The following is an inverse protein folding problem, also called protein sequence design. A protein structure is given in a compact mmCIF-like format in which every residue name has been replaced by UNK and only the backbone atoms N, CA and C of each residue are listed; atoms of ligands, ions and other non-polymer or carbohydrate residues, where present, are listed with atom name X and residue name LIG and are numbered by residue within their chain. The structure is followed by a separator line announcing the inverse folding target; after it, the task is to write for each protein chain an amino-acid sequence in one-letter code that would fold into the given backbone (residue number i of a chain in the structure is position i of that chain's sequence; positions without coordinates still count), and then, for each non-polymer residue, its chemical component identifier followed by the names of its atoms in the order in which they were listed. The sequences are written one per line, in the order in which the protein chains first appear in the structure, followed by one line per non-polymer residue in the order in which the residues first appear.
data_IF_244855912962
#
_entry.id   IF_244855912962
#
_cell.length_a   1.000
_cell.length_b   1.000
_cell.length_c   1.000
_cell.angle_alpha   90.00
_cell.angle_beta   90.00
_cell.angle_gamma   90.00
#
_symmetry.space_group_name_H-M   'P 1'
#
loop_
_entity.id
_entity.type
_entity.pdbx_description
1 polymer ?
#
# COMPACT_ATOMS: atom_id res chain seq x y z
N UNK A 1 -24.28 18.74 61.31
CA UNK A 1 -23.56 17.67 60.89
C UNK A 1 -23.30 17.58 59.33
N UNK A 2 -22.72 17.84 58.77
CA UNK A 2 -22.70 18.62 57.15
C UNK A 2 -21.53 17.16 56.53
N UNK A 3 -21.61 16.10 55.68
CA UNK A 3 -20.98 15.23 55.13
C UNK A 3 -20.51 16.16 53.87
N UNK A 4 -19.21 15.77 53.53
CA UNK A 4 -18.95 16.82 52.27
C UNK A 4 -18.54 14.92 51.80
N UNK A 5 -19.01 14.99 50.45
CA UNK A 5 -19.15 13.81 49.51
C UNK A 5 -17.88 14.26 48.28
N UNK A 6 -16.41 14.07 48.54
CA UNK A 6 -15.46 14.24 47.94
C UNK A 6 -15.50 12.74 46.64
N UNK A 7 -15.51 13.92 45.22
CA UNK A 7 -15.56 13.05 43.92
C UNK A 7 -14.48 12.91 43.66
N UNK A 8 -14.03 11.89 43.71
CA UNK A 8 -12.52 11.76 43.45
C UNK A 8 -12.56 11.62 41.53
N UNK A 9 -12.08 12.83 41.16
CA UNK A 9 -11.84 12.62 39.45
C UNK A 9 -10.51 11.41 39.43
N UNK A 10 -10.58 10.46 39.04
CA UNK A 10 -9.42 9.70 38.97
C UNK A 10 -9.44 9.64 36.65
N UNK A 11 -8.53 10.23 36.80
CA UNK A 11 -7.88 10.54 35.36
C UNK A 11 -7.43 9.43 34.82
N UNK A 12 -8.11 8.32 34.21
CA UNK A 12 -7.40 7.47 33.56
C UNK A 12 -6.93 8.10 32.44
N UNK A 13 -5.25 7.75 32.45
CA UNK A 13 -4.39 7.88 31.26
C UNK A 13 -4.35 6.73 30.51
N UNK A 14 -5.11 6.50 29.38
CA UNK A 14 -5.21 5.50 28.37
C UNK A 14 -3.84 5.75 27.53
N UNK A 15 -2.39 5.48 27.89
CA UNK A 15 -1.72 5.48 27.09
C UNK A 15 -1.29 4.64 25.82
N UNK A 16 -2.25 5.13 24.86
CA UNK A 16 -2.42 4.42 23.56
C UNK A 16 -0.90 4.75 23.31
N UNK A 17 -0.58 3.51 23.13
CA UNK A 17 0.66 3.31 22.36
C UNK A 17 0.58 3.20 20.18
N UNK A 18 0.87 4.20 19.92
CA UNK A 18 0.48 4.49 18.69
C UNK A 18 1.96 3.31 17.92
N UNK A 19 0.82 2.12 17.60
CA UNK A 19 1.95 1.48 16.71
C UNK A 19 2.35 1.90 15.00
N UNK A 20 3.70 2.50 15.21
CA UNK A 20 4.28 3.04 13.54
C UNK A 20 3.64 2.58 12.95
N UNK A 21 2.65 2.86 12.05
CA UNK A 21 1.74 2.13 10.55
C UNK A 21 3.11 1.92 9.37
N UNK A 22 3.00 0.90 8.92
CA UNK A 22 4.07 0.51 7.75
C UNK A 22 4.22 1.92 6.65
N UNK A 23 5.17 2.81 6.12
CA UNK A 23 4.88 3.43 5.19
C UNK A 23 5.40 2.38 3.94
N UNK A 24 4.66 2.95 3.12
CA UNK A 24 4.48 2.32 1.58
C UNK A 24 4.68 3.09 0.32
N UNK A 25 6.20 3.10 -0.67
CA UNK A 25 6.65 3.62 -1.21
C UNK A 25 6.50 3.26 -2.78
N UNK A 26 5.39 3.74 -3.41
CA UNK A 26 5.91 3.72 -5.53
C UNK A 26 7.26 3.55 -6.08
N UNK A 27 8.04 3.23 -6.08
CA UNK A 27 9.19 3.27 -6.99
C UNK A 27 8.87 3.50 -8.72
N UNK A 28 8.91 4.46 -9.46
CA UNK A 28 8.71 4.18 -10.88
C UNK A 28 10.18 4.86 -11.45
N UNK A 29 10.47 3.51 -11.94
CA UNK A 29 11.94 3.74 -13.19
C UNK A 29 11.53 3.56 -14.32
N UNK A 30 11.83 4.71 -15.31
CA UNK A 30 11.28 4.32 -16.36
C UNK A 30 12.80 4.60 -17.33
N UNK A 31 12.42 4.36 -18.68
CA UNK A 31 14.12 3.94 -19.87
C UNK A 31 13.82 3.78 -20.91
N UNK A 32 15.00 3.81 -21.84
CA UNK A 32 14.73 2.93 -22.96
C UNK A 32 15.53 1.63 -22.84
N UNK A 33 15.16 0.39 -23.68
CA UNK A 33 15.66 -0.44 -23.95
C UNK A 33 17.18 -0.55 -24.26
N UNK A 34 18.61 -0.88 -24.21
CA UNK A 34 19.87 -0.82 -24.68
C UNK A 34 19.81 -2.32 -25.19
N UNK A 35 19.64 -3.46 -24.34
CA UNK A 35 19.61 -4.60 -24.79
C UNK A 35 18.72 -5.87 -24.24
N UNK A 36 18.71 -6.41 -24.93
CA UNK A 36 17.91 -7.95 -24.28
C UNK A 36 18.80 -9.53 -24.54
N UNK A 37 18.67 -9.76 -23.65
CA UNK A 37 19.62 -11.22 -23.79
C UNK A 37 18.19 -12.49 -24.53
N UNK A 38 18.62 -12.66 -25.73
CA UNK A 38 17.38 -13.74 -26.17
C UNK A 38 16.59 -12.90 -27.39
N UNK A 39 16.40 -11.75 -27.41
CA UNK A 39 15.67 -10.88 -27.97
C UNK A 39 16.18 -9.77 -28.77
N UNK A 40 16.97 -9.64 -29.49
CA UNK A 40 18.28 -8.50 -30.15
C UNK A 40 17.03 -7.16 -30.53
N UNK A 41 16.17 -8.18 -31.36
CA UNK A 41 14.71 -7.38 -32.49
C UNK A 41 14.08 -6.09 -31.46
N UNK A 42 14.38 -6.46 -29.98
CA UNK A 42 13.91 -5.73 -29.16
C UNK A 42 14.78 -4.47 -28.41
N UNK A 43 15.91 -4.63 -28.99
CA UNK A 43 16.73 -3.38 -28.57
C UNK A 43 16.52 -2.15 -29.89
N UNK A 44 16.49 -0.64 -28.99
CA UNK A 44 16.54 0.65 -29.70
C UNK A 44 14.94 0.85 -30.22
N UNK A 45 14.22 0.15 -29.96
CA UNK A 45 12.98 1.17 -30.04
C UNK A 45 11.92 0.80 -29.32
N UNK A 46 12.12 0.29 -27.48
CA UNK A 46 11.48 -0.15 -26.94
C UNK A 46 11.72 0.87 -25.60
N UNK A 47 10.51 1.26 -24.96
CA UNK A 47 10.41 2.25 -23.63
C UNK A 47 10.36 0.78 -22.54
N UNK A 48 11.09 0.82 -21.20
CA UNK A 48 10.59 -0.15 -20.43
C UNK A 48 10.17 0.89 -18.80
N UNK A 49 9.14 0.45 -18.48
CA UNK A 49 8.27 1.49 -17.15
C UNK A 49 8.31 0.22 -15.95
N UNK A 50 9.14 -0.17 -14.99
CA UNK A 50 9.13 -0.70 -13.42
C UNK A 50 8.20 -0.05 -12.56
N UNK A 51 7.55 -0.75 -11.95
CA UNK A 51 7.26 -0.09 -10.70
C UNK A 51 7.33 -0.64 -9.89
N UNK A 52 7.89 -0.40 -8.51
CA UNK A 52 8.26 -1.45 -7.61
C UNK A 52 7.57 -1.00 -6.31
N UNK A 53 6.87 -1.88 -5.31
CA UNK A 53 5.92 -1.21 -4.53
C UNK A 53 6.94 -1.71 -3.12
N UNK A 54 7.44 -0.51 -1.99
CA UNK A 54 8.19 -1.52 -0.75
C UNK A 54 7.41 -0.68 0.39
N UNK A 55 7.91 -1.55 1.15
CA UNK A 55 7.48 -1.11 2.35
C UNK A 55 8.49 -1.33 2.96
N UNK A 56 8.23 0.37 3.79
CA UNK A 56 9.77 0.55 4.83
C UNK A 56 8.67 0.67 6.65
N UNK A 57 9.10 -0.06 7.40
CA UNK A 57 8.76 -0.42 8.48
C UNK A 57 9.66 0.03 8.87
N UNK A 58 9.65 1.03 10.00
CA UNK A 58 10.35 1.61 11.31
C UNK A 58 11.43 0.23 12.14
N UNK A 59 10.93 -1.03 11.93
CA UNK A 59 11.11 -2.30 12.27
C UNK A 59 12.22 -3.20 11.54
N UNK A 60 12.26 -2.52 10.30
CA UNK A 60 13.39 -3.39 9.65
C UNK A 60 14.53 -3.48 9.78
N UNK A 61 15.37 -4.60 10.86
CA UNK A 61 16.54 -4.23 11.36
C UNK A 61 17.43 -4.40 10.53
N UNK A 62 18.55 -3.81 9.67
CA UNK A 62 19.18 -3.62 8.49
C UNK A 62 20.37 -5.12 9.49
N UNK A 63 20.64 -5.81 7.98
CA UNK A 63 21.49 -6.70 8.72
C UNK A 63 23.06 -6.45 7.58
N UNK A 64 24.03 -6.48 8.11
CA UNK A 64 25.40 -5.75 7.49
C UNK A 64 26.05 -7.18 7.13
N UNK A 65 26.08 -7.18 5.61
CA UNK A 65 27.22 -8.68 5.07
C UNK A 65 28.27 -7.98 4.88
N UNK A 66 28.83 -9.01 3.88
CA UNK A 66 30.83 -8.36 3.61
C UNK A 66 30.49 -7.32 2.85
N UNK A 67 29.59 -7.38 1.83
CA UNK A 67 29.50 -5.98 0.94
C UNK A 67 28.52 -5.02 0.89
N UNK A 68 27.51 -5.25 1.66
CA UNK A 68 26.70 -3.57 2.32
C UNK A 68 25.82 -4.11 3.09
N UNK A 69 24.59 -3.01 3.28
CA UNK A 69 23.55 -3.51 4.20
C UNK A 69 22.72 -4.00 3.72
N UNK A 70 21.77 -4.77 4.30
CA UNK A 70 20.67 -5.84 3.88
C UNK A 70 19.26 -5.44 4.54
N UNK A 71 18.30 -4.87 3.73
CA UNK A 71 16.68 -4.84 4.10
C UNK A 71 16.40 -5.90 4.04
N UNK A 72 15.84 -6.87 4.62
CA UNK A 72 14.82 -8.28 4.10
C UNK A 72 13.42 -7.91 4.35
N UNK A 73 12.13 -8.69 3.40
CA UNK A 73 10.94 -8.50 3.37
C UNK A 73 11.11 -6.85 3.11
N UNK A 74 11.36 -6.04 2.40
CA UNK A 74 10.77 -4.50 1.59
C UNK A 74 10.45 -4.11 0.53
N UNK A 75 10.25 -5.43 -0.24
CA UNK A 75 9.47 -5.05 -1.60
C UNK A 75 8.23 -5.87 -1.27
N UNK A 76 6.75 -5.52 -1.68
CA UNK A 76 5.77 -6.05 -2.04
C UNK A 76 5.56 -7.01 -3.33
N UNK A 77 5.89 -6.12 -4.62
CA UNK A 77 5.26 -6.23 -5.67
C UNK A 77 6.66 -5.66 -6.94
N UNK A 78 6.79 -5.91 -7.67
CA UNK A 78 7.29 -5.94 -9.20
C UNK A 78 6.69 -5.48 -9.87
N UNK A 79 6.31 -4.43 -10.89
CA UNK A 79 5.63 -4.46 -12.45
C UNK A 79 6.44 -4.19 -12.97
N UNK A 80 5.96 -4.49 -14.03
CA UNK A 80 6.89 -4.04 -15.46
C UNK A 80 5.93 -3.89 -17.06
N UNK A 81 6.24 -2.97 -17.62
CA UNK A 81 5.28 -2.98 -18.81
C UNK A 81 6.49 -1.91 -20.03
N UNK A 82 5.96 -2.64 -21.16
CA UNK A 82 7.01 -1.81 -22.38
C UNK A 82 6.38 -1.36 -22.87
N UNK A 83 6.70 -0.53 -24.04
CA UNK A 83 5.59 0.55 -25.03
C UNK A 83 6.80 0.90 -25.89
N UNK A 84 6.35 0.61 -27.48
CA UNK A 84 7.51 1.18 -28.40
C UNK A 84 7.72 3.06 -28.10
N UNK A 85 8.00 2.98 -29.63
CA UNK A 85 8.20 4.32 -29.82
C UNK A 85 7.34 5.78 -30.04
N UNK A 86 6.30 5.14 -30.53
CA UNK A 86 4.96 5.30 -30.35
C UNK A 86 3.71 5.02 -28.97
N UNK A 87 4.44 4.75 -28.11
CA UNK A 87 3.69 4.81 -27.16
C UNK A 87 2.48 3.60 -26.48
N UNK A 88 2.68 2.23 -27.76
CA UNK A 88 1.87 1.51 -27.46
C UNK A 88 2.20 0.23 -27.27
N UNK A 89 1.65 -0.65 -26.43
CA UNK A 89 2.06 -1.99 -25.22
C UNK A 89 2.42 -2.62 -26.16
N UNK A 90 3.74 -3.33 -25.77
CA UNK A 90 4.50 -4.58 -26.17
C UNK A 90 4.16 -5.58 -25.24
N UNK A 91 4.07 -6.43 -25.75
CA UNK A 91 3.52 -8.07 -25.09
C UNK A 91 5.05 -8.39 -24.83
N UNK A 92 5.86 -8.83 -24.31
CA UNK A 92 7.24 -9.80 -24.07
C UNK A 92 6.56 -11.39 -23.71
N UNK A 93 5.09 -11.57 -23.22
CA UNK A 93 5.20 -12.47 -23.14
C UNK A 93 5.44 -13.25 -21.33
N UNK A 94 5.85 -12.06 -20.85
CA UNK A 94 6.27 -12.31 -19.41
C UNK A 94 5.01 -12.16 -18.52
N UNK A 95 5.00 -12.57 -17.25
CA UNK A 95 4.25 -11.72 -16.26
C UNK A 95 4.57 -10.37 -16.06
N UNK A 96 3.49 -9.31 -16.64
CA UNK A 96 3.59 -7.58 -15.98
C UNK A 96 3.73 -8.05 -14.50
N UNK A 97 3.32 -8.76 -13.88
CA UNK A 97 3.26 -8.34 -12.43
C UNK A 97 3.65 -9.28 -11.93
N UNK A 98 4.94 -9.39 -10.49
CA UNK A 98 5.56 -10.13 -9.70
C UNK A 98 5.16 -9.86 -8.25
N UNK A 99 4.18 -10.54 -7.49
CA UNK A 99 3.89 -10.31 -6.27
C UNK A 99 4.03 -11.45 -5.35
N UNK A 100 4.74 -11.62 -4.00
CA UNK A 100 4.84 -12.52 -3.35
C UNK A 100 3.46 -13.07 -2.82
N UNK A 101 2.64 -14.43 -3.23
CA UNK A 101 1.59 -15.16 -2.65
C UNK A 101 2.00 -15.16 -0.89
N UNK A 102 0.78 -14.89 -0.47
CA UNK A 102 0.22 -14.83 1.05
C UNK A 102 0.81 -16.03 1.14
N UNK A 103 1.85 -16.07 2.08
CA UNK A 103 2.59 -17.27 2.88
C UNK A 103 3.77 -18.31 2.33
N UNK A 104 4.11 -17.25 1.23
CA UNK A 104 5.68 -17.33 0.75
C UNK A 104 6.73 -16.07 1.46
N UNK A 105 7.85 -16.85 1.40
CA UNK A 105 8.61 -16.40 1.71
C UNK A 105 9.86 -15.47 0.74
N UNK A 106 10.01 -14.50 0.59
CA UNK A 106 10.58 -13.53 -0.97
C UNK A 106 12.28 -13.50 0.16
N UNK A 107 13.21 -13.76 -1.11
CA UNK A 107 14.30 -12.96 -0.56
C UNK A 107 14.52 -12.07 -1.13
N UNK A 108 14.83 -10.83 -0.30
CA UNK A 108 14.59 -9.34 -0.52
C UNK A 108 16.07 -8.57 0.22
N UNK A 109 16.44 -8.31 -0.63
CA UNK A 109 17.87 -7.81 -0.49
C UNK A 109 17.95 -6.42 -1.39
N UNK A 110 17.80 -5.45 -0.62
CA UNK A 110 18.43 -3.84 -0.96
C UNK A 110 19.62 -3.47 -0.38
N UNK A 111 20.83 -3.55 -1.67
CA UNK A 111 22.01 -2.84 -0.60
C UNK A 111 22.93 -1.84 -1.38
N UNK A 112 23.75 -0.98 -1.14
CA UNK A 112 24.13 0.12 -1.53
C UNK A 112 26.01 -0.63 -1.30
N UNK A 113 26.64 -0.37 -2.56
CA UNK A 113 28.25 -0.30 -2.63
C UNK A 113 29.06 0.62 -3.04
N UNK A 114 30.22 0.58 -2.61
CA UNK A 114 30.97 2.17 -2.85
C UNK A 114 32.20 1.28 -4.02
N UNK A 115 32.21 1.39 -5.12
CA UNK A 115 33.40 0.76 -5.80
C UNK A 115 33.53 2.19 -6.89
N UNK A 116 33.27 3.17 -6.51
CA UNK A 116 33.48 4.58 -7.17
C UNK A 116 32.31 4.55 -8.29
N UNK A 117 31.14 3.63 -7.71
CA UNK A 117 29.60 4.13 -8.57
C UNK A 117 28.69 3.77 -7.35
N UNK A 118 27.34 4.47 -7.10
CA UNK A 118 26.85 3.98 -6.46
C UNK A 118 25.91 3.08 -7.01
N UNK A 119 25.48 1.49 -6.70
CA UNK A 119 24.89 1.03 -7.08
C UNK A 119 23.85 0.37 -5.97
N UNK A 120 22.74 -0.10 -6.31
CA UNK A 120 21.56 -0.64 -5.61
C UNK A 120 21.09 -1.76 -6.05
N UNK A 121 21.09 -2.69 -5.44
CA UNK A 121 20.57 -4.29 -5.35
C UNK A 121 19.49 -4.46 -5.08
N UNK A 122 18.28 -4.81 -5.50
CA UNK A 122 17.12 -5.07 -5.43
C UNK A 122 16.23 -6.79 -6.24
N UNK A 123 16.05 -7.52 -5.13
CA UNK A 123 15.56 -9.08 -5.40
C UNK A 123 14.33 -9.14 -4.72
N UNK A 124 13.68 -9.58 -5.83
CA UNK A 124 11.82 -10.53 -5.13
C UNK A 124 12.61 -11.86 -5.94
N UNK A 125 12.34 -12.80 -5.00
CA UNK A 125 12.28 -14.15 -5.29
C UNK A 125 11.37 -15.15 -4.51
N UNK A 126 10.47 -15.98 -5.20
CA UNK A 126 9.29 -16.70 -4.16
C UNK A 126 9.00 -18.40 -5.44
N UNK A 127 9.23 -19.05 -5.16
CA UNK A 127 8.93 -20.82 -5.11
C UNK A 127 7.30 -20.83 -4.81
N UNK A 128 6.52 -21.00 -6.07
CA UNK A 128 5.17 -21.80 -5.86
C UNK A 128 4.88 -22.45 -7.24
N UNK A 129 4.65 -23.84 -6.69
CA UNK A 129 3.91 -25.22 -7.43
C UNK A 129 5.00 -26.15 -8.29
N UNK A 130 6.51 -25.91 -7.32
CA UNK A 130 7.87 -25.75 -8.44
C UNK A 130 8.16 -25.19 -9.54
N UNK A 131 8.03 -23.98 -9.67
CA UNK A 131 8.42 -23.10 -9.89
C UNK A 131 9.07 -21.89 -9.48
N UNK A 132 10.15 -21.20 -10.05
CA UNK A 132 10.84 -20.34 -9.38
C UNK A 132 10.09 -18.77 -10.05
N UNK A 133 10.37 -17.84 -9.11
CA UNK A 133 9.87 -16.62 -9.54
C UNK A 133 11.33 -15.29 -9.07
N UNK A 134 11.59 -14.51 -10.03
CA UNK A 134 12.98 -14.17 -10.19
C UNK A 134 12.03 -12.60 -10.37
N UNK A 135 12.29 -11.99 -10.01
CA UNK A 135 12.42 -10.12 -10.14
C UNK A 135 13.33 -9.83 -9.45
N UNK A 136 14.80 -9.25 -10.16
CA UNK A 136 15.73 -8.65 -10.15
C UNK A 136 16.42 -7.61 -10.51
N UNK A 137 16.50 -6.46 -10.16
CA UNK A 137 16.84 -5.31 -10.55
C UNK A 137 18.36 -4.47 -9.92
N UNK A 138 18.80 -3.63 -10.51
CA UNK A 138 19.87 -3.26 -10.22
C UNK A 138 19.71 -1.91 -10.63
N UNK A 139 20.37 -0.52 -9.73
CA UNK A 139 20.37 0.72 -10.56
C UNK A 139 21.63 1.35 -9.84
N UNK A 140 22.94 1.48 -10.81
CA UNK A 140 23.94 1.87 -10.95
C UNK A 140 24.08 3.25 -11.33
N UNK A 141 24.59 4.49 -10.81
CA UNK A 141 24.61 5.91 -11.26
C UNK A 141 25.91 5.97 -11.41
N UNK A 142 26.06 6.63 -12.32
CA UNK A 142 26.95 7.20 -12.81
C UNK A 142 28.08 7.93 -11.37
N UNK A 143 29.70 8.27 -11.67
CA UNK A 143 30.10 9.05 -10.83
C UNK A 143 29.81 10.36 -10.29
N UNK A 144 29.18 10.72 -8.97
CA UNK A 144 28.63 11.50 -8.44
C UNK A 144 27.06 11.78 -8.73
N UNK A 145 26.75 11.02 -9.16
CA UNK A 145 25.02 10.42 -8.57
C UNK A 145 24.56 9.46 -8.31
N UNK A 146 24.26 9.71 -7.00
CA UNK A 146 23.09 9.07 -5.87
C UNK A 146 22.00 8.72 -6.14
N UNK A 147 21.57 7.20 -6.00
CA UNK A 147 20.81 6.42 -6.59
C UNK A 147 20.04 6.34 -5.27
N UNK A 148 20.69 6.32 -4.67
CA UNK A 148 20.08 5.87 -2.70
C UNK A 148 20.03 6.61 -1.83
N UNK A 149 19.81 7.29 -1.04
CA UNK A 149 19.99 7.37 0.24
C UNK A 149 19.62 6.88 1.34
N UNK A 150 20.29 6.81 2.83
CA UNK A 150 19.82 6.57 4.09
C UNK A 150 18.79 7.30 4.52
N UNK A 151 17.55 7.37 5.11
CA UNK A 151 16.82 8.22 5.88
C UNK A 151 15.67 7.41 6.94
N UNK A 152 16.44 7.80 7.64
CA UNK A 152 15.63 6.95 9.34
C UNK A 152 15.56 5.52 9.54
N UNK A 153 17.24 5.25 9.17
CA UNK A 153 17.08 3.89 9.12
C UNK A 153 16.95 2.32 8.11
N UNK A 154 15.92 3.28 7.22
CA UNK A 154 15.87 2.90 5.21
C UNK A 154 16.36 3.15 4.59
N UNK A 155 16.48 2.57 3.30
CA UNK A 155 17.01 3.20 1.83
C UNK A 155 15.91 3.79 1.50
N UNK A 156 15.95 4.98 0.86
CA UNK A 156 15.16 5.51 -0.13
C UNK A 156 16.04 5.59 -1.60
N UNK A 157 15.21 6.00 -2.87
CA UNK A 157 15.89 5.91 -3.79
C UNK A 157 15.63 7.73 -4.29
N UNK A 158 16.56 7.85 -4.62
CA UNK A 158 16.70 9.56 -5.36
C UNK A 158 15.76 9.36 -6.31
N UNK A 159 15.34 10.47 -6.59
CA UNK A 159 14.56 10.95 -8.01
C UNK A 159 15.78 11.46 -8.51
N UNK A 160 15.24 11.03 -9.91
CA UNK A 160 16.46 11.05 -10.87
C UNK A 160 15.77 11.88 -12.73
N UNK A 161 16.13 12.87 -12.82
CA UNK A 161 15.18 12.94 -14.10
C UNK A 161 16.20 13.77 -15.17
N UNK A 162 16.05 13.71 -17.02
CA UNK A 162 16.66 14.29 -17.76
C UNK A 162 17.43 13.27 -18.09
N UNK A 163 18.41 13.90 -19.62
CA UNK A 163 19.18 13.61 -20.21
C UNK A 163 20.20 13.47 -20.34
N UNK A 164 20.71 13.80 -18.99
CA UNK A 164 22.20 13.63 -18.12
C UNK A 164 22.01 12.60 -17.21
N UNK A 165 20.79 12.13 -16.68
CA UNK A 165 21.17 11.68 -15.56
C UNK A 165 20.94 9.86 -15.97
N UNK A 166 21.67 9.52 -16.47
CA UNK A 166 21.83 8.05 -16.92
C UNK A 166 21.84 7.03 -15.40
N UNK A 167 21.36 6.27 -14.86
CA UNK A 167 21.38 5.01 -14.56
C UNK A 167 21.24 3.64 -15.23
N UNK A 168 22.06 2.91 -15.19
CA UNK A 168 22.07 1.88 -15.47
C UNK A 168 21.45 0.89 -15.02
N UNK A 169 20.04 0.03 -15.62
CA UNK A 169 18.89 -0.82 -14.63
C UNK A 169 19.39 -2.39 -15.35
N UNK A 170 19.25 -3.32 -14.77
CA UNK A 170 19.55 -4.27 -15.63
C UNK A 170 18.25 -5.27 -14.41
N UNK A 171 17.26 -5.81 -15.07
CA UNK A 171 16.10 -6.90 -14.83
C UNK A 171 16.60 -8.45 -15.19
N UNK A 172 16.29 -8.88 -14.46
CA UNK A 172 16.31 -10.33 -14.74
C UNK A 172 14.89 -11.02 -14.56
N UNK A 173 14.16 -11.71 -15.00
CA UNK A 173 12.54 -12.09 -15.51
C UNK A 173 12.75 -14.04 -15.47
N UNK A 174 12.90 -14.60 -14.30
CA UNK A 174 12.72 -15.98 -14.60
C UNK A 174 11.15 -16.40 -15.05
N UNK A 175 11.10 -17.16 -15.85
CA UNK A 175 9.45 -17.29 -16.25
C UNK A 175 9.41 -18.67 -16.32
N UNK A 176 8.30 -19.02 -15.86
CA UNK A 176 7.68 -20.83 -15.36
C UNK A 176 7.56 -21.80 -16.67
N UNK A 177 7.74 -20.44 -17.86
CA UNK A 177 7.25 -21.49 -19.19
C UNK A 177 8.36 -22.06 -19.86
N UNK A 178 9.60 -21.31 -19.67
CA UNK A 178 11.05 -21.20 -19.96
C UNK A 178 12.14 -21.79 -18.96
N UNK A 179 13.06 -22.14 -18.61
CA UNK A 179 13.94 -22.74 -18.11
C UNK A 179 15.21 -21.69 -18.63
N UNK A 180 14.63 -20.10 -19.00
CA UNK A 180 16.02 -19.42 -19.51
C UNK A 180 15.45 -18.20 -18.80
N UNK A 181 16.64 -17.65 -18.03
CA UNK A 181 16.79 -16.35 -17.44
C UNK A 181 16.79 -15.18 -18.56
N UNK A 182 15.64 -14.12 -18.85
CA UNK A 182 15.73 -13.72 -19.55
C UNK A 182 16.61 -11.88 -18.80
N UNK A 183 17.32 -11.35 -19.32
CA UNK A 183 18.00 -10.30 -19.21
C UNK A 183 17.96 -8.98 -20.08
N UNK A 184 16.73 -8.00 -18.96
CA UNK A 184 16.88 -6.54 -19.78
C UNK A 184 17.92 -5.51 -19.06
N UNK A 185 18.51 -4.73 -20.21
CA UNK A 185 19.21 -3.72 -20.02
C UNK A 185 18.83 -2.04 -20.05
N UNK A 186 18.47 -1.56 -19.10
CA UNK A 186 18.10 0.40 -19.79
C UNK A 186 18.79 1.00 -19.47
N UNK A 187 18.49 2.27 -19.99
CA UNK A 187 19.06 3.59 -19.76
C UNK A 187 17.92 4.03 -18.93
N UNK A 188 17.67 4.32 -17.97
CA UNK A 188 16.80 4.80 -17.10
C UNK A 188 16.83 6.69 -17.33
N UNK A 189 16.54 7.38 -17.46
CA UNK A 189 15.93 8.53 -17.85
C UNK A 189 14.92 9.23 -16.73
N UNK A 190 14.19 8.57 -16.17
CA UNK A 190 13.35 8.68 -14.83
C UNK A 190 13.28 7.82 -14.41
N UNK A 191 13.67 8.37 -12.76
CA UNK A 191 13.63 7.48 -11.45
C UNK A 191 12.57 8.82 -10.52
N UNK A 192 11.13 8.14 -10.34
CA UNK A 192 10.70 8.76 -8.94
C UNK A 192 10.25 8.05 -8.42
N UNK A 193 9.55 8.16 -6.72
CA UNK A 193 9.49 7.82 -5.57
C UNK A 193 8.47 8.83 -5.10
N UNK A 194 7.10 8.13 -5.20
CA UNK A 194 5.94 8.21 -4.27
C UNK A 194 5.80 7.74 -3.07
N UNK A 195 5.40 8.28 -2.12
CA UNK A 195 4.57 7.83 -1.08
C UNK A 195 2.97 7.36 -0.86
N UNK A 196 3.43 5.63 -1.07
CA UNK A 196 2.05 5.43 -1.78
C UNK A 196 1.14 5.17 -0.15
N UNK A 197 0.00 6.35 0.17
CA UNK A 197 -0.73 5.82 1.49
C UNK A 197 -1.32 4.57 1.28
N UNK A 198 -0.62 3.52 2.10
CA UNK A 198 -1.51 2.26 2.55
C UNK A 198 -2.54 2.43 2.81
N UNK A 199 -3.87 1.56 2.16
CA UNK A 199 -5.15 1.79 2.45
C UNK A 199 -5.43 0.39 2.76
N UNK A 200 -5.53 -0.53 4.44
CA UNK A 200 -5.60 -1.53 4.44
C UNK A 200 -7.03 -2.61 4.85
N UNK A 201 -8.25 -1.75 4.29
CA UNK A 201 -9.41 -1.78 4.35
C UNK A 201 -10.03 -2.04 3.12
N UNK A 202 -9.41 -1.10 2.65
CA UNK A 202 -9.82 -0.19 0.76
C UNK A 202 -11.29 0.00 0.68
N UNK A 203 -11.22 0.95 1.96
CA UNK A 203 -12.35 1.85 1.50
C UNK A 203 -11.98 3.38 1.12
N UNK A 204 -10.93 3.62 0.40
CA UNK A 204 -10.48 4.70 -0.28
C UNK A 204 -9.65 5.88 0.20
N UNK A 205 -9.71 5.67 1.52
CA UNK A 205 -8.51 6.29 2.71
C UNK A 205 -7.36 5.81 3.28
N UNK A 206 -6.66 6.45 2.87
CA UNK A 206 -4.90 5.87 3.40
C UNK A 206 -4.88 5.50 4.91
N UNK A 207 -4.63 4.52 5.72
CA UNK A 207 -4.60 4.03 6.85
C UNK A 207 -4.04 5.58 7.84
N UNK A 208 -2.81 5.81 7.19
CA UNK A 208 -2.58 7.51 7.96
C UNK A 208 -3.46 8.08 8.03
N UNK A 209 -4.84 7.99 7.49
CA UNK A 209 -5.89 9.42 7.82
C UNK A 209 -7.07 8.45 8.13
N UNK A 210 -7.47 7.29 7.90
CA UNK A 210 -8.60 6.62 8.51
C UNK A 210 -8.90 6.25 10.27
N UNK A 211 -9.98 6.76 10.46
CA UNK A 211 -9.92 6.43 11.87
C UNK A 211 -10.73 4.96 12.27
N UNK A 212 -11.25 4.51 11.00
CA UNK A 212 -11.78 3.20 11.20
C UNK A 212 -11.08 2.38 10.13
N UNK A 213 -10.03 1.83 11.13
CA UNK A 213 -9.27 0.55 10.43
C UNK A 213 -10.02 -0.32 9.74
N UNK A 214 -10.85 -1.20 10.26
CA UNK A 214 -11.80 -1.96 9.69
C UNK A 214 -13.32 -1.66 9.04
N UNK A 215 -13.24 -0.82 8.28
CA UNK A 215 -14.53 -0.24 7.67
C UNK A 215 -15.32 -1.38 7.13
N UNK A 216 -16.92 -1.46 7.28
CA UNK A 216 -17.72 -2.40 6.42
C UNK A 216 -18.22 -2.08 5.13
N UNK A 217 -17.17 -2.42 4.20
CA UNK A 217 -17.74 -1.88 2.93
C UNK A 217 -18.63 -3.06 2.27
N UNK A 218 -19.61 -3.30 2.54
CA UNK A 218 -20.99 -3.81 2.21
C UNK A 218 -21.57 -2.68 1.65
N UNK A 219 -22.21 -3.53 0.18
CA UNK A 219 -23.17 -2.20 -0.57
C UNK A 219 -24.27 -1.47 -0.07
N UNK A 220 -24.51 -2.26 1.57
CA UNK A 220 -25.29 -0.90 1.51
C UNK A 220 -25.44 -1.64 3.39
N UNK A 221 -26.13 -0.65 4.32
CA UNK A 221 -26.46 -0.81 5.66
C UNK A 221 -28.04 -1.47 6.10
N UNK A 222 -26.72 -2.32 7.12
CA UNK A 222 -28.01 -3.46 7.79
C UNK A 222 -28.13 -2.93 9.20
N UNK A 223 -29.14 -3.17 9.52
CA UNK A 223 -29.65 -2.37 10.90
C UNK A 223 -30.13 -3.94 11.64
N UNK A 224 -29.83 -4.25 13.08
CA UNK A 224 -30.50 -5.42 13.50
C UNK A 224 -30.38 -6.98 12.24
N UNK A 225 -29.78 -6.85 11.10
CA UNK A 225 -29.82 -7.63 10.37
C UNK A 225 -30.77 -6.97 9.07
N UNK A 226 -31.26 -6.24 9.26
CA UNK A 226 -32.56 -5.97 8.32
C UNK A 226 -31.63 -5.07 7.29
N UNK A 227 -31.59 -5.14 6.24
CA UNK A 227 -31.56 -4.18 4.44
C UNK A 227 -31.78 -3.20 4.45
N UNK A 228 -31.23 -1.87 5.13
CA UNK A 228 -32.04 -0.58 4.62
C UNK A 228 -32.52 -0.47 3.54
N UNK A 229 -31.50 -0.82 2.34
CA UNK A 229 -31.97 -0.49 1.10
C UNK A 229 -30.98 1.20 0.95
N UNK A 230 -30.26 1.68 1.78
CA UNK A 230 -29.69 2.83 2.15
C UNK A 230 -27.88 2.25 1.54
N UNK A 231 -27.36 2.93 0.57
CA UNK A 231 -26.04 2.74 -0.16
C UNK A 231 -24.81 2.56 1.24
N UNK A 232 -24.37 2.02 1.34
CA UNK A 232 -23.06 2.15 2.69
C UNK A 232 -22.06 3.06 2.01
N UNK A 233 -22.19 4.21 2.70
CA UNK A 233 -21.04 5.18 1.97
C UNK A 233 -20.14 5.58 3.24
N UNK A 234 -18.52 5.32 2.42
CA UNK A 234 -17.43 5.99 3.81
C UNK A 234 -17.53 7.39 3.51
N UNK A 235 -17.36 7.87 4.37
CA UNK A 235 -16.53 9.21 4.49
C UNK A 235 -15.34 9.72 4.15
N UNK A 236 -15.05 11.38 4.55
CA UNK A 236 -13.59 11.51 4.66
C UNK A 236 -12.83 11.08 5.97
N UNK A 237 -13.22 10.13 6.63
CA UNK A 237 -12.59 9.47 8.36
C UNK A 237 -12.28 7.91 7.91
N UNK A 238 -12.45 7.45 6.75
CA UNK A 238 -12.51 6.10 7.09
C UNK A 238 -13.54 5.20 6.56
N UNK A 239 -15.02 5.75 7.96
CA UNK A 239 -15.40 4.97 8.30
C UNK A 239 -17.20 5.37 7.56
N UNK A 240 -17.44 4.05 7.21
CA UNK A 240 -18.77 3.63 6.32
C UNK A 240 -20.15 3.80 7.70
N UNK A 241 -21.19 4.06 7.22
CA UNK A 241 -22.24 4.15 7.58
C UNK A 241 -22.96 3.22 8.61
N UNK A 242 -22.16 2.15 8.23
CA UNK A 242 -22.64 0.88 8.99
C UNK A 242 -21.79 0.95 10.52
N UNK A 243 -20.46 0.82 10.58
CA UNK A 243 -19.72 1.43 11.18
C UNK A 243 -19.75 2.48 12.36
N UNK A 244 -20.64 3.50 12.09
CA UNK A 244 -20.94 4.38 13.01
C UNK A 244 -21.96 3.64 13.61
N UNK A 245 -23.37 3.25 13.11
CA UNK A 245 -24.59 2.82 13.52
C UNK A 245 -24.00 1.69 14.25
N UNK A 246 -22.88 1.02 13.76
CA UNK A 246 -22.44 -0.43 15.52
C UNK A 246 -22.10 0.20 16.41
N UNK A 247 -21.09 1.57 16.27
CA UNK A 247 -20.69 1.97 17.20
C UNK A 247 -21.85 2.91 18.00
N UNK A 248 -23.34 3.01 17.82
CA UNK A 248 -24.09 3.58 18.86
C UNK A 248 -24.96 1.67 19.17
N UNK A 249 -24.46 0.60 19.01
CA UNK A 249 -25.48 -0.06 19.10
C UNK A 249 -25.05 -0.11 20.86
N UNK A 250 -26.44 -0.05 22.04
CA UNK A 250 -26.03 -0.17 23.21
C UNK A 250 -25.73 -1.67 23.67
N UNK A 251 -25.55 -1.97 24.65
CA UNK A 251 -25.15 -3.07 25.51
C UNK A 251 -26.33 -3.99 25.12
N UNK A 252 -26.34 -5.64 25.05
CA UNK A 252 -27.61 -6.06 25.05
C UNK A 252 -27.85 -6.03 26.37
N UNK A 253 -27.12 -5.86 27.48
CA UNK A 253 -27.83 -5.72 29.08
C UNK A 253 -28.78 -4.36 28.99
N UNK A 254 -28.42 -3.44 28.71
CA UNK A 254 -29.25 -2.40 28.62
C UNK A 254 -30.64 -2.21 27.65
N UNK A 255 -30.18 -3.00 26.64
CA UNK A 255 -31.58 -3.36 25.90
C UNK A 255 -32.90 -4.11 26.20
N UNK A 256 -32.07 -4.75 27.17
CA UNK A 256 -32.89 -5.87 27.68
C UNK A 256 -34.35 -5.00 28.61
N UNK A 257 -33.57 -3.61 29.53
CA UNK A 257 -34.56 -3.22 30.37
C UNK A 257 -35.28 -2.26 30.13
N UNK A 258 -35.52 -1.92 28.25
CA UNK A 258 -36.35 -1.02 27.87
C UNK A 258 -36.89 -1.68 26.85
N UNK A 259 -38.15 -2.02 26.69
CA UNK A 259 -38.96 -2.52 25.95
C UNK A 259 -39.71 -1.76 24.92
N UNK A 260 -38.55 -0.85 24.51
CA UNK A 260 -38.32 0.23 22.88
C UNK A 260 -38.08 -0.22 21.96
N UNK A 261 -38.89 -0.44 20.97
CA UNK A 261 -38.66 -0.83 19.84
C UNK A 261 -38.77 0.34 18.60
N UNK A 262 -37.28 1.22 18.47
CA UNK A 262 -37.16 2.13 17.55
C UNK A 262 -35.84 2.56 18.10
N UNK A 263 -35.46 3.52 17.29
CA UNK A 263 -33.75 4.18 16.74
C UNK A 263 -33.73 4.58 17.90
N UNK A 264 -32.62 4.47 18.92
CA UNK A 264 -31.36 5.26 19.97
C UNK A 264 -31.94 6.39 19.75
N UNK A 265 -31.03 7.36 20.88
CA UNK A 265 -31.16 8.81 20.15
C UNK A 265 -29.55 8.62 19.96
N UNK A 266 -28.61 7.70 20.09
CA UNK A 266 -27.48 7.84 18.96
C UNK A 266 -27.56 7.73 17.53
N UNK A 267 -28.98 6.91 17.26
CA UNK A 267 -28.59 6.53 15.87
C UNK A 267 -29.81 7.74 15.31
N UNK A 268 -30.43 8.18 15.86
CA UNK A 268 -31.02 9.59 15.30
C UNK A 268 -30.31 10.35 15.53
N UNK A 269 -29.12 10.77 16.05
CA UNK A 269 -28.76 12.21 15.67
C UNK A 269 -27.62 12.00 14.90
N UNK A 270 -26.94 10.92 14.45
CA UNK A 270 -25.91 10.21 13.33
C UNK A 270 -27.48 10.66 12.07
N UNK A 271 -27.89 9.88 11.87
CA UNK A 271 -29.23 10.20 10.62
C UNK A 271 -29.09 11.51 9.96
N UNK A 272 -29.31 12.31 11.26
CA UNK A 272 -29.76 13.81 11.31
C UNK A 272 -28.33 14.22 10.75
N UNK A 273 -27.10 13.87 11.23
CA UNK A 273 -25.99 14.56 11.15
C UNK A 273 -25.47 14.56 9.82
N UNK A 274 -25.56 12.94 9.37
CA UNK A 274 -25.04 12.34 8.11
C UNK A 274 -25.96 12.98 6.85
N UNK A 275 -27.37 13.54 7.17
CA UNK A 275 -28.37 14.25 5.72
C UNK A 275 -27.83 15.49 6.04
N UNK A 276 -27.15 16.69 7.04
CA UNK A 276 -27.05 17.70 6.91
C UNK A 276 -25.22 17.93 6.81
N UNK A 277 -24.94 16.57 6.96
CA UNK A 277 -23.21 17.02 5.99
C UNK A 277 -23.53 16.61 4.41
N UNK A 278 -24.34 16.32 4.17
CA UNK A 278 -24.78 15.85 2.95
C UNK A 278 -24.05 14.67 2.37
N UNK A 279 -23.91 13.58 3.45
CA UNK A 279 -23.50 12.41 2.96
C UNK A 279 -24.94 11.56 2.69
N UNK A 280 -25.76 11.69 2.91
CA UNK A 280 -27.21 11.22 2.77
C UNK A 280 -27.91 12.33 2.64
N UNK A 281 -29.19 11.61 1.62
CA UNK A 281 -30.12 12.21 1.25
C UNK A 281 -31.26 11.74 2.57
N UNK A 282 -32.39 12.89 2.12
CA UNK A 282 -33.54 12.89 3.20
C UNK A 282 -34.93 11.67 3.05
N UNK A 283 -34.43 11.13 1.66
CA UNK A 283 -35.18 10.09 1.58
C UNK A 283 -34.03 8.47 2.34
N UNK A 284 -33.57 8.38 1.68
CA UNK A 284 -32.57 7.72 2.60
C UNK A 284 -32.49 7.70 4.39
N UNK A 285 -32.24 8.96 4.78
CA UNK A 285 -32.50 9.41 6.78
C UNK A 285 -33.62 8.68 6.92
N UNK A 286 -35.13 8.60 6.04
CA UNK A 286 -36.20 8.07 6.47
C UNK A 286 -36.11 6.48 6.22
N UNK A 287 -35.61 6.23 5.45
CA UNK A 287 -35.27 4.58 5.76
C UNK A 287 -34.76 3.86 6.80
N UNK A 288 -33.84 4.51 6.92
CA UNK A 288 -32.53 4.52 8.40
C UNK A 288 -33.54 3.96 9.52
N UNK A 289 -34.34 5.67 9.54
CA UNK A 289 -35.40 5.97 10.63
C UNK A 289 -36.53 4.51 10.86
N UNK A 290 -36.74 3.86 9.58
CA UNK A 290 -37.79 2.75 9.72
C UNK A 290 -37.29 1.85 9.78
N UNK A 291 -35.95 1.32 9.68
CA UNK A 291 -35.40 0.21 9.82
C UNK A 291 -35.48 -0.58 11.32
N UNK A 292 -35.93 0.11 12.07
CA UNK A 292 -35.75 -0.29 13.58
C UNK A 292 -37.35 -0.82 14.44
#
# INVERSE_FOLDING_TARGET
MSKAVTFGCGAFLLASSFVAEAQVYEVTISGNILSTDGRPELSETARATVVVELEATEQVTPTVGYDGVYFAETILSVSYSFENDLGEPIDFGYPARFEVPIGQQADNRFSEFYSGFFFSYSELSYSDNNENHLAYFNLTGYEGVRVADYRDDFVLFNEISGPGSYVHSVFLIDSPVTDALERFSIVVDKLTVEEVALDADGDGIPSSKDLCSASDLSEGVYLNGIYTGVTNYVDETGCSLADYYAACEVSPEEAARIAYSGPTYCTMQLGYQFYRDGLITYTELRMLRNAW
#
